data_IF_851437591115
#
_entry.id   IF_851437591115
#
_cell.length_a   1.000
_cell.length_b   1.000
_cell.length_c   1.000
_cell.angle_alpha   90.00
_cell.angle_beta   90.00
_cell.angle_gamma   90.00
#
_symmetry.space_group_name_H-M   'P 1'
#
loop_
_entity.id
_entity.type
_entity.pdbx_description
1 polymer ?
#
# COMPACT_ATOMS: atom_id res chain seq x y z
N UNK A 1 5.84 15.77 22.86
CA UNK A 1 5.51 14.87 21.57
C UNK A 1 5.81 13.30 21.33
N UNK A 2 7.02 13.05 21.56
CA UNK A 2 7.08 11.35 21.96
C UNK A 2 6.77 10.85 22.77
N UNK A 3 6.24 11.62 24.13
CA UNK A 3 4.83 11.17 24.91
C UNK A 3 3.08 10.56 24.54
N UNK A 4 3.17 11.38 23.36
CA UNK A 4 1.74 11.43 22.38
C UNK A 4 1.87 9.94 21.47
N UNK A 5 3.21 10.12 20.79
CA UNK A 5 2.84 9.32 20.02
C UNK A 5 3.17 7.78 20.43
N UNK A 6 4.19 8.07 21.68
CA UNK A 6 3.72 6.22 22.39
C UNK A 6 2.37 5.84 22.94
N UNK A 7 1.74 7.19 23.24
CA UNK A 7 0.11 7.02 24.15
C UNK A 7 -0.56 6.75 22.62
N UNK A 8 -0.29 7.14 21.50
CA UNK A 8 -1.52 7.00 20.59
C UNK A 8 -0.88 4.95 20.03
N UNK A 9 0.74 4.99 19.61
CA UNK A 9 1.07 3.69 19.25
C UNK A 9 0.03 2.30 20.40
N UNK A 10 0.62 2.79 21.89
CA UNK A 10 -0.01 2.08 22.93
C UNK A 10 -1.48 1.66 22.83
N UNK A 11 -2.11 2.58 22.90
CA UNK A 11 -3.67 2.82 22.65
C UNK A 11 -4.05 1.76 21.31
N UNK A 12 -3.62 1.63 19.87
CA UNK A 12 -3.71 0.78 19.08
C UNK A 12 -3.67 -0.25 19.22
N UNK A 13 -2.36 -0.86 19.94
CA UNK A 13 -2.07 -2.31 20.06
C UNK A 13 -2.60 -2.80 21.47
N UNK A 14 -3.25 -2.00 22.31
CA UNK A 14 -3.92 -2.32 23.50
C UNK A 14 -5.32 -3.08 22.95
N UNK A 15 -5.81 -2.38 21.94
CA UNK A 15 -7.10 -3.19 21.28
C UNK A 15 -6.78 -4.17 20.65
N UNK A 16 -6.87 -5.29 21.12
CA UNK A 16 -6.89 -6.53 20.40
C UNK A 16 -7.83 -6.55 19.17
N UNK A 17 -8.74 -6.33 19.71
CA UNK A 17 -9.83 -6.17 18.44
C UNK A 17 -9.11 -5.72 16.92
N UNK A 18 -8.57 -4.42 17.56
CA UNK A 18 -8.30 -2.98 16.18
C UNK A 18 -7.02 -4.12 15.44
N UNK A 19 -5.99 -4.65 16.23
CA UNK A 19 -4.67 -5.42 15.60
C UNK A 19 -5.41 -6.41 14.84
N UNK A 20 -6.41 -7.17 15.66
CA UNK A 20 -6.39 -8.59 14.79
C UNK A 20 -7.05 -8.42 13.63
N UNK A 21 -8.03 -7.52 13.39
CA UNK A 21 -8.91 -7.12 12.44
C UNK A 21 -8.05 -6.56 11.32
N UNK A 22 -7.00 -6.01 11.77
CA UNK A 22 -6.15 -5.39 10.71
C UNK A 22 -4.77 -6.50 10.00
N UNK A 23 -4.98 -7.50 10.97
CA UNK A 23 -3.93 -8.58 10.50
C UNK A 23 -4.70 -9.40 9.87
N UNK A 24 -5.77 -9.70 10.23
CA UNK A 24 -6.99 -10.82 9.64
C UNK A 24 -7.53 -10.23 8.31
N UNK A 25 -7.13 -9.04 8.22
CA UNK A 25 -7.62 -8.60 6.40
C UNK A 25 -6.58 -9.30 5.48
N UNK A 26 -4.84 -9.06 6.36
CA UNK A 26 -4.24 -9.48 5.14
C UNK A 26 -4.12 -10.83 4.95
N UNK A 27 -4.23 -11.83 6.12
CA UNK A 27 -4.30 -13.24 6.32
C UNK A 27 -5.89 -13.81 5.10
N UNK A 28 -6.64 -13.03 5.59
CA UNK A 28 -8.16 -13.13 4.32
C UNK A 28 -7.25 -12.96 2.74
N UNK A 29 -7.15 -12.06 2.48
CA UNK A 29 -6.49 -11.67 1.33
C UNK A 29 -5.19 -12.88 0.78
N UNK A 30 -4.52 -13.38 1.45
CA UNK A 30 -3.50 -14.54 1.53
C UNK A 30 -4.20 -15.46 1.38
N UNK A 31 -4.86 -15.99 2.22
CA UNK A 31 -5.66 -17.63 2.06
C UNK A 31 -6.67 -17.49 0.81
N UNK A 32 -6.85 -16.33 0.50
CA UNK A 32 -7.76 -16.20 -0.76
C UNK A 32 -7.16 -17.00 -1.79
N UNK A 33 -5.94 -15.42 -2.31
CA UNK A 33 -5.11 -16.43 -2.78
C UNK A 33 -4.85 -17.24 -3.22
N UNK A 34 -4.42 -18.01 -2.38
CA UNK A 34 -3.84 -19.30 -1.89
C UNK A 34 -4.56 -20.19 -2.32
N UNK A 35 -5.65 -20.56 -1.90
CA UNK A 35 -6.58 -21.52 -2.29
C UNK A 35 -7.46 -21.18 -3.31
N UNK A 36 -7.85 -19.90 -4.08
CA UNK A 36 -8.53 -19.52 -4.90
C UNK A 36 -8.10 -19.32 -6.42
N UNK A 37 -7.48 -18.01 -6.12
CA UNK A 37 -7.24 -17.39 -7.97
C UNK A 37 -5.62 -17.44 -7.98
N UNK A 38 -4.74 -18.03 -7.14
CA UNK A 38 -3.21 -18.45 -7.54
C UNK A 38 -3.20 -18.96 -8.84
N UNK A 39 -4.37 -20.63 -8.32
CA UNK A 39 -3.97 -21.48 -9.68
C UNK A 39 -4.86 -21.11 -11.08
N UNK A 40 -5.91 -20.13 -10.73
CA UNK A 40 -6.86 -19.38 -11.64
C UNK A 40 -6.01 -18.21 -12.38
N UNK A 41 -5.01 -17.10 -12.10
CA UNK A 41 -4.30 -17.08 -12.21
C UNK A 41 -2.48 -17.56 -13.25
N UNK A 42 -2.08 -18.97 -12.52
CA UNK A 42 -1.51 -18.68 -13.21
C UNK A 42 -1.74 -19.78 -14.03
N UNK A 43 -2.94 -20.33 -14.62
CA UNK A 43 -3.34 -20.89 -15.59
C UNK A 43 -3.44 -20.29 -16.89
N UNK A 44 -4.02 -18.74 -16.67
CA UNK A 44 -3.63 -18.00 -17.66
C UNK A 44 -2.53 -17.36 -17.70
N UNK A 45 -1.25 -17.75 -17.22
CA UNK A 45 0.27 -17.35 -17.50
C UNK A 45 0.83 -18.74 -18.56
N UNK A 46 0.32 -19.63 -17.78
CA UNK A 46 0.77 -21.32 -18.58
C UNK A 46 0.62 -20.99 -20.05
N UNK A 47 -0.36 -20.04 -20.56
CA UNK A 47 -0.22 -20.63 -22.11
C UNK A 47 0.76 -20.05 -22.65
N UNK A 48 1.63 -19.06 -21.66
CA UNK A 48 2.64 -18.29 -22.15
C UNK A 48 4.21 -19.27 -22.63
N UNK A 49 3.73 -20.44 -22.01
CA UNK A 49 4.95 -20.91 -22.04
C UNK A 49 6.42 -20.87 -20.86
N UNK A 50 5.72 -19.91 -19.81
CA UNK A 50 6.64 -20.07 -18.45
C UNK A 50 6.69 -21.31 -17.77
N UNK A 51 8.19 -21.53 -17.24
CA UNK A 51 8.55 -22.20 -16.13
C UNK A 51 7.99 -21.59 -14.73
N UNK A 52 7.30 -22.55 -13.93
CA UNK A 52 6.83 -22.16 -12.44
C UNK A 52 5.77 -20.99 -12.72
N UNK A 53 4.81 -20.78 -13.22
CA UNK A 53 3.60 -19.45 -13.16
C UNK A 53 3.09 -19.28 -12.02
N UNK A 54 3.11 -20.22 -10.95
CA UNK A 54 2.77 -20.16 -9.45
C UNK A 54 3.87 -19.03 -8.83
N UNK A 55 4.70 -19.45 -8.86
CA UNK A 55 6.03 -18.47 -8.21
C UNK A 55 6.10 -17.05 -8.45
N UNK A 56 5.72 -16.84 -10.23
CA UNK A 56 5.82 -15.75 -11.10
C UNK A 56 4.55 -15.24 -10.79
N UNK A 57 2.94 -15.57 -10.29
CA UNK A 57 1.88 -14.70 -9.98
C UNK A 57 1.69 -14.95 -8.82
N UNK A 58 2.48 -15.64 -7.43
CA UNK A 58 2.69 -15.08 -6.16
C UNK A 58 3.62 -13.75 -5.81
N UNK A 59 4.16 -13.68 -7.04
CA UNK A 59 4.92 -12.51 -6.71
C UNK A 59 4.47 -11.55 -7.11
N UNK A 60 3.85 -11.61 -8.11
CA UNK A 60 2.79 -10.32 -8.51
C UNK A 60 2.01 -9.69 -7.42
N UNK A 61 1.35 -10.94 -7.10
CA UNK A 61 0.31 -10.76 -5.88
C UNK A 61 0.57 -10.25 -4.31
N UNK A 62 1.98 -10.64 -4.13
CA UNK A 62 2.88 -10.02 -2.86
C UNK A 62 3.19 -8.75 -3.11
N UNK A 63 3.61 -8.43 -4.12
CA UNK A 63 4.15 -6.87 -4.65
C UNK A 63 2.72 -6.07 -4.16
N UNK A 64 1.20 -6.47 -5.01
CA UNK A 64 0.34 -5.51 -4.79
C UNK A 64 0.03 -5.67 -3.45
N UNK A 65 0.09 -6.74 -2.49
CA UNK A 65 -0.64 -6.73 -1.06
C UNK A 65 0.36 -5.54 -0.27
N UNK A 66 1.54 -5.85 -0.68
CA UNK A 66 2.57 -4.69 -0.22
C UNK A 66 2.03 -3.08 -0.43
N UNK A 67 1.25 -3.39 -1.34
CA UNK A 67 1.37 -1.75 -2.06
C UNK A 67 0.00 -1.29 -1.43
N UNK A 68 -1.64 -2.01 -1.02
CA UNK A 68 -2.74 -1.95 -0.59
C UNK A 68 -2.18 -1.67 1.03
N UNK A 69 -1.28 -2.15 1.65
CA UNK A 69 -1.01 -2.38 3.63
C UNK A 69 -0.82 -1.18 3.56
N UNK A 70 -0.12 -0.03 3.28
CA UNK A 70 -0.01 1.00 4.39
C UNK A 70 -1.48 1.91 4.02
N UNK A 71 -1.85 1.81 2.93
CA UNK A 71 -3.20 2.19 2.95
C UNK A 71 -4.51 1.75 3.76
N UNK A 72 -4.49 0.85 3.56
CA UNK A 72 -5.42 -0.07 4.34
C UNK A 72 -5.27 -0.14 6.14
N UNK A 73 -4.27 -0.17 6.04
CA UNK A 73 -3.87 0.39 7.95
C UNK A 73 -3.82 1.07 8.28
N UNK A 74 -3.56 2.38 7.33
CA UNK A 74 -3.28 4.07 8.00
C UNK A 74 -5.12 4.25 8.25
N UNK A 75 -6.03 3.50 7.58
CA UNK A 75 -7.80 3.72 7.30
C UNK A 75 -8.19 3.18 9.13
N UNK A 76 -7.42 1.75 9.28
CA UNK A 76 -7.92 1.18 10.78
C UNK A 76 -6.95 2.23 11.92
N UNK A 77 -6.16 2.83 11.27
CA UNK A 77 -5.21 2.81 12.87
C UNK A 77 -5.43 4.66 13.35
N UNK A 78 -6.37 5.63 12.39
CA UNK A 78 -6.98 6.92 12.88
C UNK A 78 -7.20 6.90 13.87
N UNK A 79 -6.53 7.23 15.09
CA UNK A 79 -7.06 7.93 16.09
C UNK A 79 -7.56 9.55 16.40
N UNK A 80 -7.69 10.48 15.93
CA UNK A 80 -8.00 11.27 15.66
C UNK A 80 -9.50 11.66 15.44
N UNK A 81 -10.27 10.81 14.84
CA UNK A 81 -11.46 10.82 14.65
C UNK A 81 -12.28 10.55 16.39
N UNK A 82 -11.76 9.13 16.74
CA UNK A 82 -12.47 9.20 17.80
C UNK A 82 -11.90 9.99 19.27
N UNK A 83 -10.79 10.43 19.32
CA UNK A 83 -10.51 11.46 20.02
C UNK A 83 -10.88 12.69 19.61
N UNK A 84 -11.48 13.06 18.96
CA UNK A 84 -12.77 14.08 18.65
C UNK A 84 -14.26 13.72 18.97
N UNK A 85 -14.73 12.92 18.74
CA UNK A 85 -15.78 12.52 18.73
C UNK A 85 -16.13 12.03 20.39
N UNK A 86 -15.01 11.96 21.17
CA UNK A 86 -15.11 11.43 22.53
C UNK A 86 -14.47 12.95 23.16
N UNK A 87 -14.61 13.57 22.55
CA UNK A 87 -13.90 15.16 23.25
C UNK A 87 -12.62 15.73 23.91
N UNK A 88 -11.95 13.78 23.77
CA UNK A 88 -10.28 14.37 24.31
C UNK A 88 -9.72 14.97 23.75
N UNK A 89 -10.00 15.77 22.50
CA UNK A 89 -8.98 16.57 21.55
C UNK A 89 -9.14 17.98 22.14
N UNK A 90 -10.33 18.62 22.97
CA UNK A 90 -9.99 19.30 23.29
C UNK A 90 -9.27 19.48 24.67
N UNK A 91 -9.12 18.09 25.49
CA UNK A 91 -7.86 18.57 26.32
C UNK A 91 -6.32 18.94 25.73
N UNK A 92 -6.26 18.41 24.61
CA UNK A 92 -4.72 18.69 24.03
C UNK A 92 -4.74 19.80 23.54
N UNK A 93 -5.84 20.71 23.52
CA UNK A 93 -6.00 22.07 23.24
C UNK A 93 -5.87 22.50 24.19
N UNK A 94 -6.38 22.68 25.38
CA UNK A 94 -5.98 23.01 26.80
C UNK A 94 -4.53 23.65 26.91
N UNK A 95 -3.53 22.31 26.50
CA UNK A 95 -2.11 22.04 27.07
C UNK A 95 -1.21 23.05 26.09
N UNK A 96 -0.01 23.53 26.85
CA UNK A 96 0.51 24.46 26.10
C UNK A 96 1.45 23.96 24.79
N UNK A 97 1.09 22.86 24.03
CA UNK A 97 1.09 22.73 22.72
C UNK A 97 0.81 23.47 21.67
N UNK A 98 1.26 23.47 20.18
CA UNK A 98 0.73 24.01 18.92
C UNK A 98 -0.19 23.12 18.77
N UNK A 99 -0.94 23.64 18.48
CA UNK A 99 -2.21 22.29 17.29
C UNK A 99 -1.45 21.71 15.96
N UNK A 100 -0.49 22.19 15.68
CA UNK A 100 0.53 21.45 14.75
C UNK A 100 1.28 20.68 15.19
N UNK A 101 2.34 20.37 16.13
CA UNK A 101 2.83 19.67 16.78
C UNK A 101 1.70 18.55 17.80
N UNK A 102 0.50 18.79 17.89
CA UNK A 102 -0.55 17.50 18.39
C UNK A 102 -1.21 16.90 16.79
N UNK A 103 -0.82 17.89 16.05
CA UNK A 103 -1.80 16.56 14.58
C UNK A 103 -0.18 16.36 14.12
N UNK A 104 0.92 17.11 14.11
CA UNK A 104 1.99 16.23 13.71
C UNK A 104 2.59 14.50 14.38
N UNK A 105 2.29 14.58 15.55
CA UNK A 105 1.69 13.68 16.97
C UNK A 105 1.33 12.50 16.36
N UNK A 106 0.09 13.24 15.90
CA UNK A 106 -1.10 11.88 14.95
C UNK A 106 -0.13 11.41 13.67
N UNK A 107 0.23 12.28 12.63
CA UNK A 107 0.56 11.31 11.49
C UNK A 107 1.47 10.27 12.32
N UNK A 108 3.15 11.08 12.82
CA UNK A 108 3.30 10.30 13.31
C UNK A 108 3.35 8.77 13.91
N UNK A 109 2.26 9.03 15.20
CA UNK A 109 1.95 7.35 15.53
C UNK A 109 1.58 6.47 14.45
N UNK A 110 0.43 7.55 13.72
CA UNK A 110 -0.39 6.77 12.63
C UNK A 110 0.74 6.00 12.07
N UNK A 111 1.33 6.57 11.45
CA UNK A 111 2.91 6.08 10.63
C UNK A 111 3.59 4.92 11.43
N UNK A 112 3.75 5.17 12.80
CA UNK A 112 4.62 4.12 13.51
C UNK A 112 3.59 3.13 13.10
N UNK A 113 2.33 3.07 13.15
CA UNK A 113 1.75 1.75 13.73
C UNK A 113 1.31 1.21 12.24
N UNK A 114 1.53 2.07 11.27
CA UNK A 114 0.98 1.64 9.68
C UNK A 114 2.28 0.63 9.11
N UNK A 115 3.34 1.04 9.56
CA UNK A 115 5.06 0.96 9.34
C UNK A 115 5.04 -0.52 9.61
N UNK A 116 4.91 -0.75 11.51
CA UNK A 116 4.90 -1.95 11.40
C UNK A 116 3.85 -3.18 11.21
N UNK A 117 2.52 -2.44 10.78
CA UNK A 117 1.73 -3.55 10.25
C UNK A 117 2.26 -4.06 9.39
N UNK A 118 2.94 -3.11 7.89
CA UNK A 118 3.06 -3.66 6.88
C UNK A 118 4.35 -4.14 6.88
N UNK A 119 5.83 -3.76 7.51
CA UNK A 119 6.56 -5.06 7.55
C UNK A 119 6.23 -6.00 8.34
N UNK A 120 4.85 -6.40 9.47
CA UNK A 120 4.89 -7.21 10.15
C UNK A 120 4.04 -8.39 8.41
N UNK A 121 3.59 -7.61 7.37
CA UNK A 121 3.36 -8.17 6.64
C UNK A 121 3.63 -8.64 5.52
N UNK A 122 5.19 -7.64 5.42
CA UNK A 122 6.28 -8.63 4.52
C UNK A 122 7.18 -9.75 5.20
N UNK A 123 6.65 -9.61 6.49
CA UNK A 123 7.36 -11.06 6.76
C UNK A 123 6.34 -12.19 6.70
N UNK A 124 5.56 -12.00 6.47
CA UNK A 124 4.54 -13.16 6.36
C UNK A 124 4.44 -12.94 4.56
N UNK A 125 4.03 -12.17 4.06
CA UNK A 125 4.34 -12.61 2.56
C UNK A 125 5.77 -12.85 2.14
N UNK A 126 6.62 -13.05 2.71
CA UNK A 126 8.11 -13.40 2.17
C UNK A 126 8.09 -15.18 2.71
N UNK A 127 7.58 -15.39 3.68
CA UNK A 127 7.19 -17.08 4.04
C UNK A 127 6.11 -17.32 3.65
N UNK A 128 5.23 -17.16 3.34
CA UNK A 128 3.90 -17.69 2.08
C UNK A 128 5.12 -17.76 0.88
N UNK A 129 6.03 -16.57 0.10
CA UNK A 129 6.69 -16.85 -1.41
C UNK A 129 7.44 -18.40 -0.94
N UNK A 130 8.43 -18.46 0.00
CA UNK A 130 9.14 -19.62 0.30
C UNK A 130 8.75 -20.98 0.63
N UNK A 131 7.33 -20.73 1.39
CA UNK A 131 6.35 -21.94 1.93
C UNK A 131 5.85 -22.62 0.31
N UNK A 132 5.54 -22.05 -0.71
CA UNK A 132 5.34 -21.95 -1.87
C UNK A 132 6.61 -22.15 -3.04
N UNK A 133 7.88 -22.52 -2.69
CA UNK A 133 8.77 -23.10 -3.48
C UNK A 133 9.27 -21.70 -4.25
N UNK A 134 9.04 -20.14 -4.08
CA UNK A 134 9.90 -19.19 -4.20
C UNK A 134 11.29 -19.12 -3.53
N UNK A 135 11.81 -17.79 -4.15
CA UNK A 135 13.09 -17.75 -3.38
C UNK A 135 12.88 -16.70 -2.45
N UNK A 136 13.34 -16.07 -1.47
CA UNK A 136 13.33 -14.94 -0.27
C UNK A 136 14.29 -13.39 -1.53
N UNK A 137 13.36 -12.54 -1.16
CA UNK A 137 14.11 -11.69 -1.98
C UNK A 137 15.64 -11.53 -1.59
N UNK A 138 16.56 -11.14 -2.48
CA UNK A 138 18.03 -10.80 -1.98
C UNK A 138 18.01 -9.15 -1.10
N UNK A 139 19.07 -9.36 -0.03
CA UNK A 139 19.24 -8.10 0.54
C UNK A 139 19.37 -6.92 0.19
N UNK A 140 19.76 -6.66 -1.14
CA UNK A 140 19.47 -5.43 -1.78
C UNK A 140 17.92 -5.10 -2.40
N UNK A 141 17.12 -6.00 -2.58
CA UNK A 141 15.45 -5.88 -3.10
C UNK A 141 15.23 -5.60 -1.73
N UNK A 142 15.38 -6.09 -0.83
CA UNK A 142 14.84 -6.45 0.33
C UNK A 142 14.82 -4.65 1.08
N UNK A 143 16.13 -4.42 0.80
CA UNK A 143 16.45 -2.77 1.72
C UNK A 143 15.81 -1.76 0.27
N UNK A 144 15.64 -2.01 -0.72
CA UNK A 144 14.49 -1.31 -1.96
C UNK A 144 13.56 -1.49 -1.66
N UNK A 145 12.46 -2.73 -1.19
CA UNK A 145 11.46 -2.76 -1.03
C UNK A 145 10.51 -2.47 0.90
N UNK A 146 11.61 -2.34 1.38
CA UNK A 146 11.36 -1.53 2.44
C UNK A 146 11.57 -0.18 2.50
N UNK A 147 12.71 0.52 2.14
CA UNK A 147 12.42 2.00 1.32
C UNK A 147 11.54 2.34 0.47
N UNK A 148 10.34 2.20 -0.27
CA UNK A 148 9.04 1.98 -1.15
C UNK A 148 7.88 2.03 0.11
N UNK A 149 8.21 1.15 0.60
CA UNK A 149 6.93 0.82 2.10
C UNK A 149 7.14 2.01 2.96
N UNK A 150 8.31 2.31 3.18
CA UNK A 150 8.57 3.63 4.02
C UNK A 150 7.56 4.84 3.63
N UNK A 151 7.94 5.14 1.91
CA UNK A 151 7.88 6.55 1.30
C UNK A 151 6.06 5.96 1.09
N UNK A 152 5.67 4.90 0.38
CA UNK A 152 4.34 4.63 0.95
C UNK A 152 3.65 4.76 2.07
N UNK A 153 4.03 4.43 2.99
CA UNK A 153 3.33 5.08 4.79
C UNK A 153 2.95 5.93 4.42
N UNK A 154 4.27 7.00 4.68
CA UNK A 154 4.52 8.07 4.74
C UNK A 154 3.20 9.02 3.77
N UNK A 155 2.84 8.88 2.18
CA UNK A 155 2.08 9.27 1.46
C UNK A 155 0.68 8.58 2.35
N UNK A 156 0.57 7.61 2.61
CA UNK A 156 -0.78 7.25 2.52
C UNK A 156 -1.69 7.66 4.05
N UNK A 157 -0.79 7.79 5.15
CA UNK A 157 -0.77 8.26 5.99
C UNK A 157 -1.10 9.88 6.21
N UNK A 158 -0.39 10.56 5.33
CA UNK A 158 -0.24 12.19 5.47
C UNK A 158 -1.86 12.29 4.44
N UNK A 159 -2.51 11.34 3.59
CA UNK A 159 -3.13 11.56 2.96
C UNK A 159 -4.88 11.26 4.16
N UNK A 160 -4.60 9.98 4.63
CA UNK A 160 -5.81 9.43 5.24
C UNK A 160 -5.61 11.02 6.77
N UNK A 161 -4.77 10.89 7.06
CA UNK A 161 -4.78 12.20 8.28
C UNK A 161 -5.62 13.25 7.39
N UNK A 162 -5.00 14.11 6.31
CA UNK A 162 -5.69 14.88 6.01
C UNK A 162 -7.43 15.05 5.77
N UNK A 163 -7.61 13.95 4.76
CA UNK A 163 -8.77 13.65 5.20
C UNK A 163 -9.94 13.51 6.47
N UNK A 164 -9.59 12.58 7.13
CA UNK A 164 -9.69 12.30 8.42
C UNK A 164 -9.96 14.25 9.50
N UNK A 165 -9.39 14.63 9.17
CA UNK A 165 -9.34 16.41 10.33
C UNK A 165 -10.71 16.65 10.25
N UNK A 166 -10.95 16.25 8.96
CA UNK A 166 -12.61 17.02 8.61
C UNK A 166 -13.71 16.45 9.17
N UNK A 167 -13.76 14.87 9.60
CA UNK A 167 -15.05 14.14 9.57
C UNK A 167 -14.63 14.23 11.38
N UNK A 168 -15.49 14.19 11.72
CA UNK A 168 -16.03 14.47 13.97
C UNK A 168 -16.91 13.20 13.81
N UNK A 169 -17.20 12.66 13.22
CA UNK A 169 -18.29 10.81 13.46
C UNK A 169 -17.69 10.23 13.31
N UNK A 170 -17.48 9.11 14.03
CA UNK A 170 -16.72 7.52 13.93
C UNK A 170 -17.54 7.01 12.80
N UNK A 171 -18.92 7.33 13.00
CA UNK A 171 -19.75 6.77 12.13
C UNK A 171 -19.48 6.96 11.15
N UNK A 172 -19.01 8.06 10.30
CA UNK A 172 -19.29 8.77 9.11
C UNK A 172 -17.95 8.72 8.40
N UNK A 173 -16.40 8.23 9.47
CA UNK A 173 -15.47 7.66 9.11
C UNK A 173 -15.27 6.18 9.02
N UNK A 174 -16.06 5.48 9.28
CA UNK A 174 -15.95 3.99 9.17
C UNK A 174 -16.98 3.61 7.79
N UNK A 175 -17.76 4.72 7.74
CA UNK A 175 -18.21 4.37 6.14
C UNK A 175 -17.60 4.54 4.95
N UNK A 176 -16.60 5.76 5.48
CA UNK A 176 -15.50 6.31 4.36
C UNK A 176 -14.78 5.17 4.27
N UNK A 177 -14.43 4.76 5.37
CA UNK A 177 -13.37 3.54 5.42
C UNK A 177 -13.89 2.21 4.99
N UNK A 178 -14.99 1.68 4.51
CA UNK A 178 -15.68 0.76 3.92
C UNK A 178 -15.73 0.91 2.49
N UNK A 179 -15.82 2.18 1.89
CA UNK A 179 -15.92 2.68 0.45
C UNK A 179 -14.16 2.72 0.33
N UNK A 180 -13.59 3.72 1.06
CA UNK A 180 -12.18 3.32 0.17
C UNK A 180 -11.59 2.29 0.04
N UNK A 181 -11.87 1.53 1.41
CA UNK A 181 -10.95 -0.24 1.81
C UNK A 181 -11.73 -1.16 1.05
N UNK A 182 -12.87 -0.61 0.23
CA UNK A 182 -13.06 -1.84 -1.05
C UNK A 182 -12.41 -1.29 -2.18
N UNK A 183 -12.47 0.19 -2.73
CA UNK A 183 -12.12 0.26 -3.71
C UNK A 183 -10.39 0.58 -3.71
N UNK A 184 -9.96 0.32 -3.00
CA UNK A 184 -8.47 0.31 -3.11
C UNK A 184 -8.23 -0.66 -3.50
N UNK A 185 -8.48 -2.59 -3.34
CA UNK A 185 -7.84 -3.33 -4.58
C UNK A 185 -8.02 -2.99 -5.21
N UNK A 186 -9.03 -2.17 -6.27
CA UNK A 186 -9.04 -1.79 -7.66
C UNK A 186 -8.18 -1.04 -8.05
N UNK A 187 -7.58 0.32 -7.34
CA UNK A 187 -6.94 1.22 -7.76
C UNK A 187 -5.97 0.99 -7.30
N UNK A 188 -5.62 -0.10 -6.53
CA UNK A 188 -4.06 -0.48 -6.73
C UNK A 188 -4.23 -1.68 -7.66
N UNK A 189 -4.62 -2.21 -8.29
CA UNK A 189 -4.65 -3.17 -9.87
C UNK A 189 -4.04 -4.91 -9.07
N UNK A 190 -5.53 -4.56 -7.90
CA UNK A 190 -4.83 -5.99 -7.28
C UNK A 190 -5.80 -7.40 -7.28
N UNK A 191 -7.36 -6.83 -7.78
CA UNK A 191 -7.93 -7.55 -7.70
C UNK A 191 -7.95 -7.87 -9.38
N UNK A 192 -7.72 -6.97 -10.22
CA UNK A 192 -7.60 -7.22 -11.54
C UNK A 192 -6.30 -6.29 -12.12
N UNK A 193 -5.62 -6.91 -13.13
CA UNK A 193 -4.43 -6.65 -13.64
C UNK A 193 -5.12 -5.24 -14.12
N UNK A 194 -3.92 -4.02 -14.55
CA UNK A 194 -4.53 -2.82 -14.88
C UNK A 194 -4.94 -2.69 -16.23
N UNK A 195 -3.94 -3.54 -16.93
CA UNK A 195 -3.91 -4.27 -18.55
C UNK A 195 -4.87 -4.36 -18.83
N UNK A 196 -5.83 -5.50 -18.13
CA UNK A 196 -7.05 -5.64 -18.34
C UNK A 196 -8.40 -5.03 -17.76
N UNK A 197 -8.13 -3.62 -17.58
CA UNK A 197 -9.09 -2.80 -17.44
C UNK A 197 -9.38 -1.82 -18.56
N UNK A 198 -10.60 -1.50 -18.62
CA UNK A 198 -10.94 -0.26 -19.63
C UNK A 198 -10.14 1.14 -19.68
N UNK A 199 -10.04 1.49 -20.38
CA UNK A 199 -8.93 2.51 -20.63
C UNK A 199 -9.13 3.72 -19.91
N UNK A 200 -10.19 3.76 -19.73
CA UNK A 200 -10.95 5.17 -18.87
C UNK A 200 -10.24 4.58 -17.49
N UNK A 201 -10.59 3.45 -16.75
CA UNK A 201 -10.71 3.15 -15.23
C UNK A 201 -8.91 2.88 -15.04
N UNK A 202 -8.19 2.28 -16.34
CA UNK A 202 -6.88 2.11 -16.12
C UNK A 202 -6.16 3.67 -16.32
N UNK A 203 -6.77 4.52 -16.86
CA UNK A 203 -6.07 6.08 -16.63
C UNK A 203 -6.10 6.77 -15.44
N UNK A 204 -7.50 6.31 -15.01
CA UNK A 204 -7.69 6.55 -12.74
C UNK A 204 -6.56 5.91 -12.28
N UNK A 205 -6.52 4.80 -11.69
CA UNK A 205 -5.70 3.53 -11.53
C UNK A 205 -3.91 4.28 -11.45
N UNK A 206 -3.63 4.50 -12.95
CA UNK A 206 -2.42 5.25 -13.54
C UNK A 206 -2.20 6.23 -12.59
N UNK A 207 -2.90 7.52 -12.85
CA UNK A 207 -3.28 8.83 -11.91
C UNK A 207 -3.27 8.98 -10.27
N UNK A 208 -3.58 7.40 -9.88
CA UNK A 208 -3.71 7.28 -8.42
C UNK A 208 -2.47 7.53 -7.89
N UNK A 209 -1.63 8.51 -6.97
CA UNK A 209 -0.79 8.42 -6.38
C UNK A 209 -0.11 7.25 -6.15
N UNK A 210 -1.26 6.61 -5.59
CA UNK A 210 -0.15 5.14 -4.13
C UNK A 210 -0.29 4.18 -4.94
N UNK A 211 -0.58 4.27 -6.09
CA UNK A 211 -0.80 3.04 -7.32
C UNK A 211 0.99 2.81 -7.88
N UNK A 212 1.57 4.13 -7.98
CA UNK A 212 2.78 4.07 -8.27
C UNK A 212 3.62 3.08 -7.50
N UNK A 213 3.19 3.17 -6.03
CA UNK A 213 4.04 2.09 -5.08
C UNK A 213 4.21 0.70 -5.40
N UNK A 214 2.68 0.50 -5.81
CA UNK A 214 2.23 -0.77 -6.39
C UNK A 214 3.38 -1.31 -7.72
N UNK A 215 3.77 -0.60 -9.15
CA UNK A 215 4.23 -0.57 -9.86
C UNK A 215 5.34 -0.93 -9.86
N UNK A 216 6.36 0.42 -8.59
CA UNK A 216 7.58 -0.26 -8.03
C UNK A 216 7.91 -1.13 -7.11
N UNK A 217 7.32 -1.71 -6.57
CA UNK A 217 7.18 -3.09 -5.76
C UNK A 217 7.07 -4.39 -6.57
N UNK A 218 5.95 -4.31 -7.84
CA UNK A 218 6.00 -5.23 -8.65
C UNK A 218 7.30 -5.66 -9.49
N UNK A 219 7.93 -4.28 -9.63
CA UNK A 219 9.22 -4.52 -10.51
C UNK A 219 10.62 -5.38 -9.71
N UNK A 220 10.35 -4.79 -7.95
CA UNK A 220 11.22 -5.26 -7.05
C UNK A 220 10.94 -6.91 -7.37
N UNK A 221 10.05 -7.41 -7.20
CA UNK A 221 9.58 -8.66 -6.39
C UNK A 221 9.46 -9.52 -7.57
N UNK A 222 8.87 -9.22 -8.58
CA UNK A 222 8.83 -9.88 -9.86
C UNK A 222 10.29 -9.95 -10.38
N UNK A 223 11.29 -9.15 -10.41
CA UNK A 223 12.87 -9.23 -10.90
C UNK A 223 13.04 -10.79 -11.02
N UNK A 224 13.34 -11.23 -10.16
CA UNK A 224 13.82 -12.75 -9.81
C UNK A 224 13.18 -13.51 -10.78
N UNK A 225 11.60 -13.68 -10.31
CA UNK A 225 10.57 -14.19 -11.03
C UNK A 225 10.78 -14.34 -12.61
N UNK A 226 10.62 -13.03 -13.36
CA UNK A 226 11.10 -12.76 -14.73
C UNK A 226 12.09 -13.53 -15.28
N UNK A 227 13.54 -13.43 -14.36
CA UNK A 227 15.10 -13.91 -14.62
C UNK A 227 14.59 -15.22 -14.73
N UNK A 228 14.05 -16.18 -13.86
CA UNK A 228 13.93 -17.59 -13.53
C UNK A 228 12.70 -18.27 -14.51
N UNK A 229 11.63 -17.63 -14.45
CA UNK A 229 10.65 -18.36 -14.99
C UNK A 229 11.09 -18.18 -16.65
N UNK A 230 11.79 -16.98 -17.24
CA UNK A 230 12.01 -16.98 -18.58
C UNK A 230 13.44 -17.39 -18.93
N UNK A 231 13.96 -17.77 -17.97
CA UNK A 231 15.19 -18.70 -18.45
C UNK A 231 15.78 -19.20 -19.67
N UNK A 232 14.43 -20.25 -20.13
CA UNK A 232 14.20 -21.41 -21.10
C UNK A 232 13.18 -20.77 -22.22
N UNK A 233 12.95 -19.72 -22.19
CA UNK A 233 12.58 -19.25 -23.08
C UNK A 233 13.29 -18.26 -24.24
N UNK A 234 12.93 -18.78 -25.92
CA UNK A 234 13.85 -18.38 -26.88
C UNK A 234 13.62 -16.76 -26.66
N UNK A 235 15.14 -16.30 -26.82
CA UNK A 235 15.42 -14.59 -26.50
C UNK A 235 14.38 -13.93 -27.69
N UNK A 236 14.33 -13.96 -28.57
CA UNK A 236 13.02 -13.34 -29.53
C UNK A 236 11.51 -13.52 -28.76
N UNK A 237 11.27 -14.72 -28.12
CA UNK A 237 9.88 -14.70 -27.63
C UNK A 237 9.64 -13.67 -26.06
N UNK A 238 10.91 -14.12 -25.69
CA UNK A 238 11.12 -13.12 -24.06
C UNK A 238 11.26 -11.54 -24.79
N UNK A 239 11.69 -11.24 -25.53
CA UNK A 239 11.58 -9.49 -25.74
C UNK A 239 10.24 -9.30 -26.23
N UNK A 240 9.64 -10.19 -26.83
CA UNK A 240 8.00 -9.43 -27.22
C UNK A 240 7.15 -9.82 -25.72
N UNK A 241 7.03 -10.97 -25.15
CA UNK A 241 6.12 -11.39 -24.21
C UNK A 241 6.40 -9.87 -22.80
N UNK A 242 7.80 -9.74 -22.15
CA UNK A 242 7.69 -9.90 -21.15
C UNK A 242 7.79 -8.24 -20.87
N UNK A 243 7.45 -7.04 -21.93
CA UNK A 243 6.58 -6.02 -21.96
C UNK A 243 5.50 -6.16 -22.19
N UNK A 244 4.53 -6.84 -22.52
CA UNK A 244 3.40 -6.70 -22.76
C UNK A 244 3.10 -7.47 -21.22
N UNK A 245 3.40 -8.56 -20.61
CA UNK A 245 3.41 -8.73 -19.46
C UNK A 245 3.33 -7.61 -18.32
N UNK A 246 4.39 -6.98 -18.78
CA UNK A 246 4.52 -5.79 -17.79
C UNK A 246 3.65 -5.02 -17.73
N UNK A 247 3.11 -4.75 -19.00
CA UNK A 247 2.22 -3.35 -19.22
C UNK A 247 0.39 -4.37 -18.72
N UNK A 248 0.63 -5.07 -18.81
CA UNK A 248 -1.01 -6.15 -18.62
C UNK A 248 -0.50 -6.08 -16.89
N UNK A 249 -0.16 -6.21 -16.13
CA UNK A 249 0.16 -6.62 -14.75
C UNK A 249 0.52 -5.02 -14.25
N UNK A 250 0.84 -4.37 -14.45
CA UNK A 250 0.72 -2.78 -14.11
C UNK A 250 1.98 -2.91 -13.25
N UNK A 251 3.53 -3.85 -13.74
CA UNK A 251 4.39 -3.32 -13.59
C UNK A 251 5.33 -2.39 -14.10
N UNK A 252 4.91 -1.63 -15.06
CA UNK A 252 5.26 -0.37 -16.14
C UNK A 252 4.00 0.55 -16.03
N UNK A 253 4.05 1.48 -15.84
CA UNK A 253 2.56 2.29 -16.41
C UNK A 253 2.88 3.46 -17.60
N UNK A 254 2.29 3.02 -18.53
CA UNK A 254 2.38 3.59 -19.42
C UNK A 254 1.24 5.28 -19.43
N UNK A 255 1.69 6.09 -20.15
CA UNK A 255 0.83 7.52 -20.79
C UNK A 255 1.04 7.58 -21.91
N UNK A 256 0.15 7.24 -23.31
CA UNK A 256 0.79 7.23 -24.62
C UNK A 256 2.54 6.37 -24.70
N UNK A 257 2.61 7.53 -25.23
CA UNK A 257 4.46 6.68 -25.58
C UNK A 257 5.55 6.66 -24.47
N UNK A 258 5.03 7.41 -23.16
CA UNK A 258 5.72 7.63 -22.37
C UNK A 258 5.95 6.39 -21.64
N UNK A 259 6.93 5.91 -20.92
CA UNK A 259 6.99 4.92 -20.06
C UNK A 259 7.05 5.69 -18.82
N UNK A 260 6.49 5.64 -17.56
CA UNK A 260 6.54 5.70 -16.37
C UNK A 260 8.19 5.15 -15.53
N UNK A 261 9.05 5.75 -15.37
CA UNK A 261 10.16 5.59 -14.72
C UNK A 261 9.93 5.10 -13.04
N UNK A 262 10.79 4.57 -12.52
CA UNK A 262 10.83 4.31 -11.02
C UNK A 262 11.35 5.25 -10.55
N UNK A 263 11.88 6.39 -11.16
CA UNK A 263 12.34 7.74 -10.41
C UNK A 263 10.96 8.39 -10.20
N UNK A 264 10.23 8.86 -11.33
CA UNK A 264 9.20 9.63 -11.65
C UNK A 264 7.82 8.81 -10.27
N UNK A 265 7.88 7.66 -10.48
CA UNK A 265 7.07 6.62 -9.43
C UNK A 265 7.35 7.42 -7.49
N UNK A 266 8.66 6.91 -7.36
CA UNK A 266 8.78 7.94 -6.20
C UNK A 266 8.99 9.14 -5.93
N UNK A 267 9.47 9.66 -6.94
CA UNK A 267 9.23 10.78 -7.04
C UNK A 267 7.27 11.48 -7.10
N UNK A 268 6.62 11.04 -7.13
CA UNK A 268 4.74 11.55 -7.59
C UNK A 268 4.37 10.88 -5.53
N UNK A 269 4.99 9.60 -5.28
CA UNK A 269 4.84 9.53 -4.05
C UNK A 269 5.47 10.50 -2.59
N UNK A 270 6.85 10.53 -3.25
CA UNK A 270 6.97 11.81 -2.27
C UNK A 270 6.65 13.05 -2.13
N UNK A 271 6.05 13.73 -3.41
CA UNK A 271 5.16 14.25 -3.63
C UNK A 271 3.94 14.41 -3.14
N UNK A 272 3.16 13.64 -3.11
CA UNK A 272 1.93 13.17 -2.27
C UNK A 272 2.23 13.44 -1.08
N UNK A 273 2.94 12.65 -0.20
CA UNK A 273 3.12 12.56 1.51
C UNK A 273 3.56 14.20 1.41
N UNK A 274 4.80 14.61 0.55
CA UNK A 274 4.79 16.73 1.09
C UNK A 274 3.74 17.43 1.04
N UNK A 275 2.81 16.83 -0.05
CA UNK A 275 1.97 17.57 -0.40
C UNK A 275 0.47 17.64 0.35
N UNK A 276 0.09 16.32 1.17
CA UNK A 276 -1.06 16.24 1.91
C UNK A 276 -0.16 16.51 3.41
N UNK A 277 0.96 16.66 3.75
CA UNK A 277 1.45 16.92 5.03
C UNK A 277 1.58 18.11 5.19
N UNK A 278 1.70 19.20 3.85
CA UNK A 278 1.77 20.46 3.89
C UNK A 278 0.05 21.00 4.62
N UNK A 279 -0.60 20.53 3.49
CA UNK A 279 -1.96 20.53 3.50
C UNK A 279 -2.64 20.36 4.85
N UNK A 280 -2.40 19.23 5.69
CA UNK A 280 -2.76 19.13 6.85
C UNK A 280 -2.44 20.25 7.92
N UNK A 281 -0.59 20.44 7.50
CA UNK A 281 -0.17 21.19 8.89
C UNK A 281 -1.29 22.58 8.70
N UNK A 282 -1.48 22.90 7.52
CA UNK A 282 -2.01 24.14 6.89
C UNK A 282 -4.30 24.11 7.41
N UNK A 283 -4.78 23.24 7.55
CA UNK A 283 -5.89 22.55 7.84
C UNK A 283 -5.98 22.67 9.27
N UNK A 284 -4.95 22.19 10.25
CA UNK A 284 -4.84 22.32 11.55
C UNK A 284 -4.51 24.14 11.92
N UNK A 285 -4.05 25.10 11.35
CA UNK A 285 -4.41 26.12 11.61
C UNK A 285 -5.14 26.73 11.85
N UNK A 286 -5.82 26.96 10.35
CA UNK A 286 -7.29 27.49 10.02
C UNK A 286 -8.43 27.41 11.15
N UNK A 287 -8.49 26.23 11.44
CA UNK A 287 -9.49 26.30 12.72
C UNK A 287 -9.30 26.63 14.29
N UNK A 288 -8.08 27.36 13.85
CA UNK A 288 -7.63 28.39 15.15
C UNK A 288 -8.94 29.53 14.97
N UNK A 289 -9.28 30.23 13.82
CA UNK A 289 -10.19 31.42 13.94
C UNK A 289 -11.80 30.69 13.58
#
# INVERSE_FOLDING_TARGET
MFAFIKRNTKNFFKDKGAVFASLLTLIIIIGLYALFLGDQLSSGVESTGIENPRVFTDSWIMAGLMAIMPLSSALGAVAVVSDKSKGIIKDFYCSPISRAKITLGYILSLSAITLMLTLFGLILGEIYIVANGGQLLSFVSMVKVVGVIILDVLASTSMIMFFAMFINSEKAYSAICTVIGTLSGFIMGIYIPVGSLPESVGNVVKCFPLSHAGSVLRQIFMESSFEECFANVPAEVSSEVIPALEKELGVVYTFGNHTVTNLESILILAGTAVLFFILTGFAARRKQR
#
